data_IF_267563565858
#
_entry.id   IF_267563565858
#
_cell.length_a   1.000
_cell.length_b   1.000
_cell.length_c   1.000
_cell.angle_alpha   90.00
_cell.angle_beta   90.00
_cell.angle_gamma   90.00
#
_symmetry.space_group_name_H-M   'P 1'
#
loop_
_entity.id
_entity.type
_entity.pdbx_description
1 polymer ?
#
# COMPACT_ATOMS: atom_id res chain seq x y z
N UNK A 1 -16.33 18.55 -29.15
CA UNK A 1 -15.60 19.59 -27.92
C UNK A 1 -14.27 18.70 -28.17
N UNK A 2 -12.98 19.75 -27.49
CA UNK A 2 -11.65 19.24 -27.43
C UNK A 2 -11.24 19.10 -26.68
N UNK A 3 -10.28 18.04 -26.00
CA UNK A 3 -10.19 17.57 -24.75
C UNK A 3 -8.40 17.44 -24.73
N UNK A 4 -7.66 17.75 -23.98
CA UNK A 4 -6.34 17.63 -24.44
C UNK A 4 -6.41 16.99 -22.68
N UNK A 5 -5.28 15.90 -22.76
CA UNK A 5 -4.51 15.01 -21.36
C UNK A 5 -3.08 15.01 -21.80
N UNK A 6 -2.54 15.77 -20.68
CA UNK A 6 -0.69 15.94 -20.69
C UNK A 6 -0.59 14.78 -19.31
N UNK A 7 0.38 13.47 -20.20
CA UNK A 7 0.80 12.65 -19.36
C UNK A 7 0.20 11.09 -19.62
N UNK A 8 0.90 10.44 -20.68
CA UNK A 8 0.69 9.07 -20.96
C UNK A 8 0.96 8.29 -19.95
N UNK A 9 0.65 8.21 -18.47
CA UNK A 9 0.81 7.33 -17.51
C UNK A 9 -0.06 6.71 -17.29
N UNK A 10 -0.94 5.92 -16.44
CA UNK A 10 -1.65 5.01 -16.07
C UNK A 10 -3.08 6.06 -16.21
N UNK A 11 -3.19 7.05 -15.20
CA UNK A 11 -4.62 7.88 -14.68
C UNK A 11 -4.64 8.38 -16.52
N UNK A 12 -3.18 9.43 -17.10
CA UNK A 12 -3.84 10.07 -18.84
C UNK A 12 -4.64 8.71 -19.41
N UNK A 13 -3.78 7.61 -19.12
CA UNK A 13 -4.60 6.68 -20.29
C UNK A 13 -5.98 6.06 -19.94
N UNK A 14 -6.07 5.87 -19.06
CA UNK A 14 -7.25 5.74 -18.03
C UNK A 14 -8.29 6.80 -18.62
N UNK A 15 -8.24 7.93 -18.30
CA UNK A 15 -9.52 9.16 -18.80
C UNK A 15 -9.29 9.22 -20.18
N UNK A 16 -8.37 8.88 -20.76
CA UNK A 16 -8.81 8.86 -22.20
C UNK A 16 -10.10 8.04 -22.99
N UNK A 17 -9.15 6.76 -22.26
CA UNK A 17 -10.43 5.70 -22.39
C UNK A 17 -11.74 5.86 -21.82
N UNK A 18 -12.03 6.27 -20.61
CA UNK A 18 -12.85 6.29 -20.61
C UNK A 18 -13.92 7.48 -20.81
N UNK A 19 -13.08 8.63 -21.17
CA UNK A 19 -14.04 9.80 -21.66
C UNK A 19 -14.21 9.62 -23.29
N UNK A 20 -13.57 9.15 -23.49
CA UNK A 20 -13.62 8.96 -25.58
C UNK A 20 -14.78 7.67 -25.81
N UNK A 21 -14.81 6.79 -24.49
CA UNK A 21 -15.99 6.10 -24.37
C UNK A 21 -17.67 6.77 -24.10
N UNK A 22 -17.36 7.14 -23.00
CA UNK A 22 -18.41 8.31 -22.51
C UNK A 22 -18.86 9.29 -23.41
N UNK A 23 -18.18 9.39 -24.19
CA UNK A 23 -18.23 11.27 -25.40
C UNK A 23 -17.63 11.11 -26.52
N UNK A 24 -18.03 9.65 -27.23
CA UNK A 24 -16.97 9.39 -29.01
C UNK A 24 -17.24 10.64 -29.79
N UNK A 25 -17.76 11.84 -29.63
CA UNK A 25 -18.02 12.56 -30.32
C UNK A 25 -16.66 13.78 -29.59
N UNK A 26 -15.92 13.74 -28.69
CA UNK A 26 -14.92 14.36 -28.41
C UNK A 26 -13.74 14.17 -29.19
N UNK A 27 -13.05 15.35 -29.23
CA UNK A 27 -11.65 14.92 -30.14
C UNK A 27 -10.74 15.05 -28.76
N UNK A 28 -10.30 13.82 -29.16
CA UNK A 28 -9.58 13.38 -27.33
C UNK A 28 -8.18 13.58 -27.82
N UNK A 29 -7.03 14.20 -27.20
CA UNK A 29 -5.53 14.35 -27.64
C UNK A 29 -4.89 14.10 -26.67
N UNK A 30 -4.04 13.07 -26.51
CA UNK A 30 -3.04 12.66 -25.27
C UNK A 30 -1.35 12.94 -26.09
N UNK A 31 -0.92 13.84 -24.75
CA UNK A 31 0.11 14.06 -25.03
C UNK A 31 1.52 13.69 -24.03
N UNK A 32 2.03 12.91 -24.80
CA UNK A 32 3.27 11.91 -23.81
C UNK A 32 4.93 12.74 -23.79
N UNK A 33 5.17 13.14 -22.81
CA UNK A 33 6.99 13.31 -22.65
C UNK A 33 7.57 12.68 -23.51
N UNK A 34 7.79 11.06 -23.11
CA UNK A 34 8.64 10.18 -23.18
C UNK A 34 7.95 9.50 -24.61
N UNK A 35 9.02 8.76 -25.14
CA UNK A 35 8.77 7.88 -26.42
C UNK A 35 8.19 6.66 -26.17
N UNK A 36 7.46 6.90 -25.21
CA UNK A 36 6.51 5.28 -24.96
C UNK A 36 5.55 5.88 -23.65
N UNK A 37 3.92 5.09 -23.78
CA UNK A 37 2.99 4.77 -22.79
C UNK A 37 3.14 3.75 -21.84
N UNK A 38 2.66 4.29 -20.47
CA UNK A 38 2.48 3.52 -19.64
C UNK A 38 3.25 4.34 -18.30
N UNK A 39 4.22 5.48 -18.01
CA UNK A 39 4.37 6.00 -17.32
C UNK A 39 5.31 5.41 -16.43
N UNK A 40 5.35 5.00 -15.18
CA UNK A 40 6.00 4.76 -13.97
C UNK A 40 5.94 3.06 -14.19
N UNK A 41 4.63 2.66 -14.70
CA UNK A 41 4.44 1.13 -14.95
C UNK A 41 5.48 0.48 -16.11
N UNK A 42 6.26 -0.19 -16.45
CA UNK A 42 7.04 -0.39 -17.32
C UNK A 42 8.02 -2.31 -16.86
N UNK A 43 7.85 -2.97 -18.07
CA UNK A 43 7.73 -4.08 -18.14
C UNK A 43 8.87 -4.07 -18.91
N UNK A 44 9.85 -5.02 -18.59
CA UNK A 44 11.24 -5.66 -19.51
C UNK A 44 10.96 -7.13 -19.52
N UNK A 45 11.23 -7.33 -20.73
CA UNK A 45 11.96 -9.00 -20.87
C UNK A 45 13.12 -9.31 -21.32
N UNK A 46 13.77 -10.05 -20.53
CA UNK A 46 15.72 -9.80 -20.60
C UNK A 46 15.24 -11.69 -20.30
N UNK A 47 15.58 -12.30 -21.84
CA UNK A 47 15.84 -13.89 -21.57
C UNK A 47 14.68 -14.20 -21.59
N UNK A 48 14.42 -15.50 -20.53
CA UNK A 48 13.25 -16.22 -20.44
C UNK A 48 12.52 -15.26 -19.11
N UNK A 49 12.76 -14.28 -18.52
CA UNK A 49 12.50 -13.60 -17.43
C UNK A 49 11.93 -11.83 -17.85
N UNK A 50 10.37 -11.60 -17.20
CA UNK A 50 9.44 -11.00 -17.01
C UNK A 50 10.21 -9.82 -15.99
N UNK A 51 10.73 -9.17 -16.37
CA UNK A 51 11.17 -7.78 -14.87
C UNK A 51 10.09 -6.63 -15.02
N UNK A 52 9.56 -6.41 -13.86
CA UNK A 52 9.37 -5.62 -13.57
C UNK A 52 9.62 -4.19 -13.22
N UNK A 53 10.26 -2.86 -13.52
CA UNK A 53 10.87 -1.86 -13.32
C UNK A 53 10.09 -0.84 -12.88
N UNK A 54 8.61 -1.03 -12.19
CA UNK A 54 7.87 -0.07 -11.53
C UNK A 54 6.76 -0.96 -10.75
N UNK A 55 5.64 -0.60 -10.61
CA UNK A 55 5.20 -1.39 -9.80
C UNK A 55 4.36 -1.97 -10.67
N UNK A 56 4.17 -3.78 -9.91
CA UNK A 56 3.76 -4.85 -10.13
C UNK A 56 3.21 -5.54 -9.68
N UNK A 57 2.47 -4.86 -8.92
CA UNK A 57 1.31 -5.00 -8.09
C UNK A 57 0.24 -4.27 -7.74
N UNK A 58 -1.46 -4.60 -7.46
CA UNK A 58 -1.79 -3.31 -6.87
C UNK A 58 -3.06 -3.92 -5.64
N UNK A 59 -3.36 -3.54 -5.05
CA UNK A 59 -4.35 -4.08 -3.69
C UNK A 59 -6.10 -3.92 -4.27
N UNK A 60 -6.18 -5.54 -4.71
CA UNK A 60 -7.40 -6.16 -4.69
C UNK A 60 -8.51 -5.86 -3.95
N UNK A 61 -8.56 -5.13 -2.52
CA UNK A 61 -9.44 -4.24 -2.14
C UNK A 61 -10.15 -2.32 -2.72
N UNK A 62 -8.91 -2.35 -3.94
CA UNK A 62 -9.61 -0.80 -4.51
C UNK A 62 -9.81 -1.55 -5.78
N UNK A 63 -11.33 -1.57 -6.05
CA UNK A 63 -12.01 -2.28 -7.14
C UNK A 63 -11.83 -1.49 -8.14
N UNK A 64 -10.97 -0.50 -8.31
CA UNK A 64 -11.30 0.75 -9.34
C UNK A 64 -10.21 0.32 -10.30
N UNK A 65 -9.10 -0.22 -10.13
CA UNK A 65 -7.82 -0.97 -10.97
C UNK A 65 -8.53 -2.26 -11.77
N UNK A 66 -9.56 -2.64 -11.05
CA UNK A 66 -9.98 -4.54 -10.99
C UNK A 66 -10.85 -4.02 -12.52
N UNK A 67 -11.71 -2.82 -11.92
CA UNK A 67 -12.58 -2.55 -12.62
C UNK A 67 -12.40 -2.66 -14.05
N UNK A 68 -11.48 -1.35 -14.37
CA UNK A 68 -10.61 -1.35 -15.43
C UNK A 68 -10.37 -2.45 -16.38
N UNK A 69 -9.16 -3.34 -15.24
CA UNK A 69 -8.88 -4.38 -16.03
C UNK A 69 -10.23 -5.42 -17.00
N UNK A 70 -11.49 -5.39 -16.33
CA UNK A 70 -12.03 -6.15 -16.55
C UNK A 70 -13.06 -5.58 -17.86
N UNK A 71 -13.33 -4.16 -17.81
CA UNK A 71 -13.68 -3.32 -19.14
C UNK A 71 -12.92 -3.18 -19.95
N UNK A 72 -11.42 -3.35 -19.94
CA UNK A 72 -10.50 -3.68 -21.13
C UNK A 72 -10.88 -5.30 -21.88
N UNK A 73 -11.32 -5.74 -21.10
CA UNK A 73 -11.61 -7.65 -21.48
C UNK A 73 -10.20 -8.26 -21.11
N UNK A 74 -9.59 -7.87 -20.21
CA UNK A 74 -8.29 -8.40 -19.64
C UNK A 74 -8.02 -9.22 -18.10
N UNK A 75 -9.77 -9.33 -17.80
CA UNK A 75 -10.26 -10.07 -16.41
C UNK A 75 -9.66 -11.64 -16.20
N UNK A 76 -9.31 -12.31 -17.03
CA UNK A 76 -8.89 -13.57 -17.19
C UNK A 76 -7.08 -13.49 -16.96
N UNK A 77 -6.60 -12.49 -17.22
CA UNK A 77 -5.30 -12.39 -17.38
C UNK A 77 -4.65 -11.89 -15.74
N UNK A 78 -5.80 -11.75 -14.88
CA UNK A 78 -5.60 -11.54 -13.16
C UNK A 78 -4.97 -12.65 -12.78
N UNK A 79 -4.65 -12.36 -11.82
CA UNK A 79 -3.56 -13.27 -11.16
C UNK A 79 -3.07 -12.50 -9.64
N UNK A 80 -3.73 -13.46 -8.44
CA UNK A 80 -3.54 -13.59 -7.01
C UNK A 80 -2.52 -13.81 -6.88
N UNK A 81 -1.83 -13.80 -5.37
CA UNK A 81 -0.66 -14.29 -5.21
C UNK A 81 -0.72 -15.79 -4.27
N UNK A 82 -0.65 -16.84 -4.46
CA UNK A 82 -0.66 -17.89 -4.00
C UNK A 82 -0.32 -18.27 -2.60
N UNK A 83 0.61 -17.33 -2.03
CA UNK A 83 1.02 -17.68 -1.22
C UNK A 83 0.21 -17.07 -0.01
N UNK A 84 -0.88 -16.44 -0.27
CA UNK A 84 -1.90 -15.75 0.99
C UNK A 84 -1.30 -15.02 1.11
N UNK A 85 -0.11 -14.04 0.62
CA UNK A 85 0.56 -12.42 1.46
C UNK A 85 1.30 -12.88 2.28
N UNK A 86 1.64 -14.14 3.04
CA UNK A 86 2.74 -13.93 4.21
C UNK A 86 4.25 -13.12 3.73
N UNK A 87 4.23 -11.78 4.49
CA UNK A 87 6.00 -11.16 4.39
C UNK A 87 6.04 -12.04 5.63
N UNK A 88 7.74 -11.29 5.28
CA UNK A 88 8.75 -11.67 6.48
C UNK A 88 9.57 -10.41 6.67
N UNK A 89 9.94 -10.04 8.04
CA UNK A 89 10.60 -9.37 8.06
C UNK A 89 12.37 -10.12 8.49
N UNK A 90 13.41 -9.27 8.04
CA UNK A 90 14.96 -9.87 8.26
C UNK A 90 15.18 -8.71 9.07
N UNK A 91 15.75 -9.48 10.88
CA UNK A 91 15.98 -9.03 11.67
C UNK A 91 17.31 -9.71 12.28
N UNK A 92 18.51 -9.30 13.18
CA UNK A 92 19.53 -9.78 13.35
C UNK A 92 19.78 -11.07 13.04
N UNK A 93 20.24 -11.64 11.25
CA UNK A 93 20.52 -12.44 10.92
C UNK A 93 19.55 -13.60 10.74
N UNK A 94 18.36 -13.23 11.89
CA UNK A 94 16.95 -14.48 11.34
C UNK A 94 15.76 -13.63 10.02
N UNK A 95 15.14 -14.93 10.05
CA UNK A 95 14.10 -13.72 9.21
C UNK A 95 13.01 -14.43 9.76
N UNK A 96 11.87 -13.84 10.10
CA UNK A 96 10.36 -13.83 11.19
C UNK A 96 9.12 -13.57 10.14
N UNK A 97 8.67 -14.89 9.96
CA UNK A 97 7.23 -14.27 9.45
C UNK A 97 6.67 -13.09 10.40
N UNK A 98 5.91 -12.42 9.66
CA UNK A 98 4.74 -11.16 9.99
C UNK A 98 3.79 -12.17 10.83
N UNK A 99 3.20 -11.72 12.37
CA UNK A 99 2.44 -12.42 12.24
C UNK A 99 1.15 -12.20 11.90
N UNK A 100 0.34 -13.81 10.70
CA UNK A 100 -0.49 -14.33 9.96
C UNK A 100 -2.21 -13.67 10.76
N UNK A 101 -3.00 -13.57 9.64
CA UNK A 101 -3.92 -14.09 10.13
C UNK A 101 -4.95 -12.78 10.36
N UNK A 102 -4.89 -12.54 9.37
CA UNK A 102 -5.73 -10.62 9.12
C UNK A 102 -4.63 -9.40 9.49
N UNK A 103 -3.70 -9.20 9.62
CA UNK A 103 -2.78 -8.14 9.79
C UNK A 103 -3.23 -7.11 8.97
N UNK A 104 -3.87 -5.91 9.83
CA UNK A 104 -3.79 -4.80 8.60
C UNK A 104 -2.91 -3.67 8.84
N UNK A 105 -1.93 -3.94 7.52
CA UNK A 105 -0.92 -3.19 7.80
C UNK A 105 0.22 -3.23 8.71
N UNK A 106 0.50 -4.55 9.11
CA UNK A 106 1.46 -5.35 9.75
C UNK A 106 0.78 -4.95 11.77
N UNK A 107 -0.24 -4.35 11.95
CA UNK A 107 -1.11 -4.16 12.70
C UNK A 107 -1.54 -6.18 13.30
N UNK A 108 -0.80 -7.14 14.27
CA UNK A 108 -1.53 -7.93 14.57
C UNK A 108 -3.40 -7.81 14.96
N UNK A 109 -4.39 -8.81 13.92
CA UNK A 109 -5.58 -8.38 14.57
C UNK A 109 -6.07 -9.70 15.16
N UNK A 110 -4.82 -10.23 15.42
CA UNK A 110 -5.05 -11.97 16.23
C UNK A 110 -4.14 -11.95 17.07
N UNK A 111 -4.43 -12.05 18.46
CA UNK A 111 -3.72 -11.97 19.28
C UNK A 111 -2.95 -13.36 19.39
N UNK A 112 -3.48 -14.86 19.09
CA UNK A 112 -2.48 -15.86 19.40
C UNK A 112 -1.06 -16.00 18.23
N UNK A 113 -1.24 -15.77 17.14
CA UNK A 113 0.05 -15.57 16.05
C UNK A 113 0.51 -14.19 17.12
N UNK A 114 0.12 -13.01 17.04
CA UNK A 114 0.76 -12.25 18.08
C UNK A 114 1.60 -12.57 19.10
N UNK A 115 1.04 -13.51 20.12
CA UNK A 115 1.82 -14.09 21.15
C UNK A 115 2.70 -14.71 21.13
N UNK A 116 2.73 -15.79 19.87
CA UNK A 116 3.89 -16.54 19.31
C UNK A 116 4.71 -16.07 18.43
N UNK A 117 4.74 -14.95 17.99
CA UNK A 117 5.36 -14.21 17.06
C UNK A 117 6.75 -14.36 17.79
N UNK A 118 8.53 -14.58 16.98
CA UNK A 118 9.81 -14.40 17.55
C UNK A 118 10.28 -12.81 17.23
N UNK A 119 9.53 -12.23 16.56
CA UNK A 119 10.26 -11.02 16.27
C UNK A 119 10.28 -10.11 17.14
N UNK A 120 9.04 -10.20 17.80
CA UNK A 120 9.01 -9.06 19.36
C UNK A 120 9.56 -9.99 20.64
N UNK A 121 10.05 -9.09 21.26
CA UNK A 121 10.17 -9.76 22.87
C UNK A 121 8.87 -9.63 23.66
N UNK A 122 9.02 -9.92 24.99
CA UNK A 122 7.87 -10.18 25.69
C UNK A 122 7.60 -8.66 26.21
N UNK A 123 8.82 -8.23 26.34
CA UNK A 123 8.22 -6.65 26.88
C UNK A 123 7.45 -5.96 26.16
N UNK A 124 7.86 -6.00 24.77
CA UNK A 124 7.37 -5.39 23.40
C UNK A 124 5.54 -5.97 23.04
N UNK A 125 5.70 -6.72 23.14
CA UNK A 125 4.30 -7.41 23.76
C UNK A 125 3.20 -6.96 24.75
N UNK A 126 4.11 -6.58 25.88
CA UNK A 126 3.35 -6.64 27.45
C UNK A 126 2.79 -4.90 26.94
N UNK A 127 4.61 -4.18 26.49
CA UNK A 127 3.93 -2.64 25.93
C UNK A 127 2.86 -2.41 25.13
N UNK A 128 2.53 -3.65 24.14
CA UNK A 128 2.02 -2.76 23.17
C UNK A 128 0.55 -3.34 23.82
N UNK A 129 0.22 -4.48 24.72
CA UNK A 129 -0.78 -4.82 24.87
C UNK A 129 -1.28 -3.86 26.60
N UNK A 130 -0.64 -2.73 26.86
CA UNK A 130 -1.17 -1.58 27.37
C UNK A 130 -1.80 -0.64 27.11
N UNK A 131 -1.66 -0.45 25.74
CA UNK A 131 -2.51 0.07 24.58
C UNK A 131 -3.67 0.08 25.25
N UNK A 132 -4.48 -1.17 25.67
CA UNK A 132 -6.26 -1.73 26.28
C UNK A 132 -6.19 -0.18 27.21
N UNK A 133 -5.16 0.01 27.78
CA UNK A 133 -5.71 1.03 29.23
C UNK A 133 -5.57 2.59 28.26
N UNK A 134 -4.61 2.92 27.79
CA UNK A 134 -4.31 3.81 27.15
C UNK A 134 -5.86 5.07 27.01
N UNK A 135 -5.50 6.21 26.92
CA UNK A 135 -5.89 7.33 26.64
C UNK A 135 -5.91 7.75 24.62
N UNK A 136 -7.05 7.51 24.31
CA UNK A 136 -6.83 8.48 22.85
C UNK A 136 -5.65 9.24 22.79
N UNK A 137 -5.37 8.75 21.54
CA UNK A 137 -4.17 9.82 20.93
C UNK A 137 -4.84 11.17 20.84
N UNK A 138 -4.07 12.25 21.25
CA UNK A 138 -4.78 13.71 21.32
C UNK A 138 -3.90 13.89 19.67
N UNK A 139 -5.02 14.04 18.69
CA UNK A 139 -4.40 14.81 17.62
C UNK A 139 -4.20 16.29 17.30
N UNK A 140 -3.45 16.64 16.49
CA UNK A 140 -2.88 18.26 16.82
C UNK A 140 -4.12 19.33 16.00
N UNK A 141 -3.81 20.71 15.90
CA UNK A 141 -4.58 21.74 16.03
C UNK A 141 -5.66 21.23 14.37
N UNK A 142 -4.87 20.31 13.97
CA UNK A 142 -5.68 20.08 12.57
C UNK A 142 -6.24 18.68 12.04
N UNK A 143 -6.56 18.14 13.40
CA UNK A 143 -7.02 16.84 13.64
C UNK A 143 -6.36 15.87 13.22
N UNK A 144 -4.91 15.83 12.68
CA UNK A 144 -3.88 14.97 12.35
C UNK A 144 -3.15 14.21 13.25
N UNK A 145 -2.08 13.67 12.62
CA UNK A 145 -0.46 13.08 12.84
C UNK A 145 -0.15 12.16 12.31
N UNK A 146 1.32 12.61 12.65
CA UNK A 146 2.13 11.21 11.44
C UNK A 146 1.84 9.76 12.24
N UNK A 147 2.07 8.65 11.47
CA UNK A 147 1.45 7.39 11.25
C UNK A 147 2.99 7.09 12.27
N UNK A 148 3.83 7.32 12.31
CA UNK A 148 5.18 7.25 13.14
C UNK A 148 4.64 6.96 14.39
N UNK A 149 4.36 8.88 14.96
CA UNK A 149 3.85 9.04 16.26
C UNK A 149 3.16 8.43 16.96
N UNK A 150 1.93 8.21 16.10
CA UNK A 150 0.44 7.66 16.38
C UNK A 150 1.04 5.96 16.72
N UNK A 151 1.62 5.57 15.89
CA UNK A 151 1.87 4.07 16.25
C UNK A 151 2.76 3.83 17.04
N UNK A 152 3.82 4.77 17.33
CA UNK A 152 5.00 4.29 18.23
C UNK A 152 4.08 4.63 20.13
N UNK A 153 3.17 5.79 20.12
CA UNK A 153 2.54 6.08 21.38
C UNK A 153 1.46 4.41 21.35
N UNK A 154 1.06 4.24 20.85
CA UNK A 154 0.20 2.84 21.13
C UNK A 154 0.57 1.92 21.42
N UNK A 155 1.69 1.48 19.96
CA UNK A 155 2.41 0.16 20.32
C UNK A 155 4.02 0.14 20.55
N UNK A 156 4.41 1.12 21.10
CA UNK A 156 5.78 1.52 21.62
C UNK A 156 6.83 1.32 20.64
N UNK A 157 8.25 1.51 20.93
CA UNK A 157 9.11 1.56 19.84
C UNK A 157 9.61 0.22 19.48
N UNK A 158 9.65 -1.34 19.94
CA UNK A 158 9.96 -2.11 19.55
C UNK A 158 8.96 -2.44 18.25
N UNK A 159 8.01 -2.37 18.45
CA UNK A 159 6.84 -2.61 17.21
C UNK A 159 6.94 -1.67 16.62
N UNK A 160 7.55 -0.60 16.20
CA UNK A 160 7.76 0.43 15.64
C UNK A 160 9.12 -0.15 14.75
N UNK A 161 9.92 -0.53 14.96
CA UNK A 161 11.42 -0.57 14.62
C UNK A 161 11.82 -1.89 14.07
N UNK A 162 10.85 -3.21 14.84
CA UNK A 162 10.93 -4.17 14.35
C UNK A 162 10.33 -4.62 12.94
N UNK A 163 8.61 -3.91 12.94
CA UNK A 163 7.70 -4.53 12.39
C UNK A 163 6.93 -2.97 11.42
N UNK A 164 6.14 -2.30 12.04
CA UNK A 164 5.66 -1.38 11.59
C UNK A 164 6.63 -0.60 11.03
N UNK A 165 7.52 0.25 10.57
CA UNK A 165 8.31 0.87 10.00
C UNK A 165 8.68 0.34 8.91
N UNK A 166 9.63 -1.14 8.99
CA UNK A 166 10.02 -1.62 7.85
C UNK A 166 8.63 -2.25 7.00
N UNK A 167 7.89 -2.44 6.95
CA UNK A 167 6.30 -2.53 6.42
C UNK A 167 6.03 -1.21 5.69
N UNK A 168 5.52 -0.20 6.50
CA UNK A 168 5.05 1.07 6.15
C UNK A 168 5.99 1.56 5.26
N UNK A 169 7.85 1.76 5.24
CA UNK A 169 8.69 2.17 4.83
C UNK A 169 8.77 1.73 3.26
N UNK A 170 8.20 0.48 3.16
CA UNK A 170 7.89 -0.28 2.30
C UNK A 170 7.31 -0.45 1.43
N UNK A 171 5.70 0.49 1.75
CA UNK A 171 4.66 0.59 1.05
C UNK A 171 4.45 1.89 0.56
N UNK A 172 4.99 2.94 1.40
CA UNK A 172 4.78 4.26 1.33
C UNK A 172 6.39 4.99 0.49
N UNK A 173 7.75 4.06 0.44
CA UNK A 173 8.85 4.83 0.27
C UNK A 173 8.99 6.05 0.86
N UNK A 174 8.72 6.09 2.18
CA UNK A 174 8.93 7.32 2.83
C UNK A 174 9.21 7.11 4.55
N UNK A 175 9.40 8.55 4.94
CA UNK A 175 9.79 8.47 6.70
C UNK A 175 8.15 8.79 6.96
N UNK A 176 7.78 7.29 7.50
CA UNK A 176 6.53 7.44 8.50
C UNK A 176 6.01 8.54 9.68
N UNK A 177 7.24 8.77 9.80
CA UNK A 177 6.59 10.13 10.78
C UNK A 177 6.20 11.93 10.15
N UNK A 178 7.10 11.59 9.32
CA UNK A 178 6.21 12.80 7.82
C UNK A 178 4.96 12.52 7.44
N UNK A 179 4.64 11.55 7.23
CA UNK A 179 3.40 10.79 6.52
C UNK A 179 1.54 10.74 7.53
N UNK A 180 0.96 11.49 7.11
CA UNK A 180 -0.32 11.90 7.62
C UNK A 180 -1.08 9.99 7.78
N UNK A 181 -1.73 10.11 9.28
CA UNK A 181 -2.16 9.15 9.51
C UNK A 181 -3.65 9.58 8.69
N UNK A 182 -3.89 10.65 8.63
CA UNK A 182 -5.53 10.89 8.17
C UNK A 182 -5.62 10.42 6.49
N UNK A 183 -4.47 11.04 6.03
CA UNK A 183 -4.70 10.68 4.79
C UNK A 183 -4.61 9.30 4.32
N UNK A 184 -3.53 8.06 5.30
CA UNK A 184 -3.31 7.33 4.54
C UNK A 184 -4.26 6.12 5.13
N UNK A 185 -5.08 6.55 6.43
CA UNK A 185 -5.74 5.50 7.25
C UNK A 185 -7.06 6.18 7.55
N UNK A 186 -7.78 6.40 6.93
CA UNK A 186 -9.08 6.47 7.01
C UNK A 186 -9.64 5.80 7.14
N UNK A 187 -9.98 4.85 7.31
CA UNK A 187 -10.79 3.74 7.76
C UNK A 187 -10.31 3.87 9.20
N UNK A 188 -9.30 4.04 10.33
CA UNK A 188 -9.39 3.98 11.27
C UNK A 188 -10.68 5.02 12.34
N UNK A 189 -10.80 5.91 11.47
CA UNK A 189 -11.91 6.87 11.85
C UNK A 189 -13.26 6.96 11.72
N UNK A 190 -13.40 6.09 10.78
CA UNK A 190 -15.01 5.18 10.83
C UNK A 190 -15.65 4.16 11.97
#
# INVERSE_FOLDING_TARGET
>A
MNVTIVGGGLTGLTAAYYLGHAKPEWNITLYEQAPRFGGKIQTQRVDDFVVELGPDSYLGRKTEMTDLVHDLGLGDTLVSNETGGQAFVYDEGSIHPIPGGGSIMGIPTEMMPFVKATLISWSGKLRAGLDYFKKPYELDENGDVSIGHFFQYHLGQEMMDKLIEPLLAGIYGGDIYKISLLSTFLILFK
#
